data_IF_105173457105
#
_entry.id   IF_105173457105
#
_cell.length_a   1.000
_cell.length_b   1.000
_cell.length_c   1.000
_cell.angle_alpha   90.00
_cell.angle_beta   90.00
_cell.angle_gamma   90.00
#
_symmetry.space_group_name_H-M   'P 1'
#
loop_
_entity.id
_entity.type
_entity.pdbx_description
1 polymer ?
#
# COMPACT_ATOMS: atom_id res chain seq x y z
N UNK A 1 -20.46 -31.92 46.73
CA UNK A 1 -20.72 -30.91 46.03
C UNK A 1 -19.53 -29.54 45.39
N UNK A 2 -18.34 -30.00 44.66
CA UNK A 2 -17.39 -28.88 44.46
C UNK A 2 -17.57 -28.31 43.32
N UNK A 3 -17.63 -26.50 43.56
CA UNK A 3 -18.13 -26.10 41.97
C UNK A 3 -16.59 -25.23 42.26
N UNK A 4 -16.28 -25.69 40.99
CA UNK A 4 -14.77 -25.10 40.70
C UNK A 4 -15.31 -23.55 39.63
N UNK A 5 -14.95 -22.65 40.23
CA UNK A 5 -15.24 -21.42 39.46
C UNK A 5 -13.82 -21.36 38.45
N UNK A 6 -13.96 -20.98 36.99
CA UNK A 6 -13.44 -21.18 36.23
C UNK A 6 -13.33 -19.34 36.07
N UNK A 7 -11.65 -19.01 35.92
CA UNK A 7 -12.14 -18.14 35.74
C UNK A 7 -11.70 -16.96 34.45
N UNK A 8 -12.45 -16.34 33.53
CA UNK A 8 -12.52 -16.04 31.98
C UNK A 8 -11.26 -15.40 32.00
N UNK A 9 -10.57 -15.68 30.79
CA UNK A 9 -9.46 -14.68 30.10
C UNK A 9 -10.05 -13.60 29.57
N UNK A 10 -9.19 -12.62 29.68
CA UNK A 10 -9.56 -11.00 29.20
C UNK A 10 -9.12 -10.89 27.71
N UNK A 11 -10.22 -10.37 27.80
CA UNK A 11 -10.66 -10.28 25.84
C UNK A 11 -9.88 -9.11 25.85
N UNK A 12 -8.97 -9.47 24.92
CA UNK A 12 -8.12 -8.27 23.88
C UNK A 12 -8.72 -7.06 23.55
N UNK A 13 -9.03 -5.75 24.34
CA UNK A 13 -9.66 -4.72 23.24
C UNK A 13 -9.04 -4.68 22.24
N UNK A 14 -9.88 -4.68 21.04
CA UNK A 14 -9.29 -3.89 19.77
C UNK A 14 -9.11 -2.54 19.94
N UNK A 15 -7.70 -2.46 19.67
CA UNK A 15 -7.77 -0.58 19.78
C UNK A 15 -8.38 0.06 18.52
N UNK A 16 -9.43 1.34 18.65
CA UNK A 16 -9.80 1.69 17.68
C UNK A 16 -8.76 2.24 16.66
N UNK A 17 -8.78 1.85 15.26
CA UNK A 17 -8.09 2.85 14.40
C UNK A 17 -7.94 3.93 14.13
N UNK A 18 -6.71 4.70 14.80
CA UNK A 18 -7.17 5.86 15.09
C UNK A 18 -7.07 6.59 13.15
N UNK A 19 -7.64 7.77 13.31
CA UNK A 19 -8.24 8.53 12.14
C UNK A 19 -7.02 8.51 11.21
N UNK A 20 -7.02 8.08 10.31
CA UNK A 20 -5.94 8.42 8.72
C UNK A 20 -5.42 9.53 8.71
N UNK A 21 -4.35 9.75 8.87
CA UNK A 21 -3.79 10.75 8.41
C UNK A 21 -2.32 10.75 7.58
N UNK A 22 -1.57 11.92 6.97
CA UNK A 22 -0.62 12.22 6.23
C UNK A 22 0.52 11.21 7.22
N UNK A 23 0.87 11.78 7.93
CA UNK A 23 1.86 11.32 8.64
C UNK A 23 1.72 9.82 9.23
N UNK A 24 0.46 9.10 9.06
CA UNK A 24 0.72 8.00 9.16
C UNK A 24 0.59 7.04 7.59
N UNK A 25 0.87 7.51 6.81
CA UNK A 25 1.20 7.36 5.05
C UNK A 25 2.19 6.36 4.64
N UNK A 26 1.96 5.42 3.72
CA UNK A 26 3.20 4.88 3.53
C UNK A 26 4.52 6.12 2.91
N UNK A 27 4.39 7.49 2.14
CA UNK A 27 4.80 8.20 1.82
C UNK A 27 5.35 8.86 3.14
N UNK A 28 4.04 9.73 3.78
CA UNK A 28 4.34 10.12 5.23
C UNK A 28 5.75 9.79 6.19
N UNK A 29 5.78 8.75 6.59
CA UNK A 29 6.56 7.62 7.48
C UNK A 29 7.70 7.75 6.71
N UNK A 30 8.09 7.82 5.69
CA UNK A 30 9.66 8.03 4.88
C UNK A 30 9.82 9.31 4.78
N UNK A 31 8.95 10.44 4.78
CA UNK A 31 9.58 12.04 4.71
C UNK A 31 9.39 12.22 3.11
N UNK A 32 8.58 10.99 1.86
CA UNK A 32 8.22 11.41 0.66
C UNK A 32 7.16 11.49 0.43
N UNK A 33 6.57 12.26 1.02
CA UNK A 33 5.27 12.79 0.97
C UNK A 33 5.01 14.65 1.04
N UNK A 34 5.24 14.95 -0.79
CA UNK A 34 4.98 16.14 -1.22
C UNK A 34 3.96 17.14 -0.23
N UNK A 35 2.64 16.61 0.11
CA UNK A 35 1.68 17.31 0.95
C UNK A 35 1.41 17.01 2.15
N UNK A 36 2.41 19.07 3.02
CA UNK A 36 1.96 19.33 4.28
C UNK A 36 -0.31 19.52 4.50
N UNK A 37 -0.39 18.95 4.41
CA UNK A 37 -2.01 18.84 5.07
C UNK A 37 -2.28 18.00 6.24
N UNK A 38 -3.11 18.57 7.39
CA UNK A 38 -4.15 17.96 8.46
C UNK A 38 -4.50 16.47 8.02
N UNK A 39 -4.54 16.35 7.15
CA UNK A 39 -5.68 15.28 6.55
C UNK A 39 -4.86 13.97 5.95
N UNK A 40 -5.63 12.86 5.62
CA UNK A 40 -4.91 11.98 4.64
C UNK A 40 -4.96 12.38 3.01
N UNK A 41 -3.19 12.18 2.39
CA UNK A 41 -3.51 12.92 1.16
C UNK A 41 -4.08 11.95 0.18
N UNK A 42 -4.20 12.78 -1.13
CA UNK A 42 -4.75 12.16 -2.44
C UNK A 42 -4.29 10.92 -2.73
N UNK A 43 -2.78 10.37 -2.41
CA UNK A 43 -1.89 9.25 -2.70
C UNK A 43 -2.29 8.63 -1.29
N UNK A 44 -3.21 8.82 -0.39
CA UNK A 44 -2.86 8.27 0.95
C UNK A 44 -2.39 6.08 0.49
N UNK A 45 -1.37 5.33 1.30
CA UNK A 45 -1.14 4.40 1.05
C UNK A 45 -1.42 4.42 2.52
N UNK A 46 -1.67 2.78 3.24
CA UNK A 46 -1.28 2.80 4.20
C UNK A 46 -0.11 2.51 4.92
N UNK A 47 0.84 2.44 5.74
CA UNK A 47 2.18 1.98 6.10
C UNK A 47 1.81 0.53 6.58
N UNK A 48 1.69 -0.59 5.49
CA UNK A 48 1.61 -2.00 5.64
C UNK A 48 3.56 -2.62 5.39
N UNK A 49 3.92 -3.97 6.26
CA UNK A 49 4.77 -4.39 6.02
C UNK A 49 5.08 -5.00 4.74
N UNK A 50 4.09 -5.37 3.77
CA UNK A 50 3.99 -5.59 2.64
C UNK A 50 4.83 -4.71 1.58
N UNK A 51 4.55 -3.40 2.05
CA UNK A 51 5.37 -2.02 1.16
C UNK A 51 3.59 -1.34 -0.08
N UNK A 52 4.26 -0.97 -0.85
CA UNK A 52 3.56 -0.59 -2.35
C UNK A 52 3.68 -1.85 -3.27
N UNK A 53 2.65 -2.57 -3.21
CA UNK A 53 2.30 -3.76 -4.19
C UNK A 53 2.25 -2.99 -5.19
N UNK A 54 2.82 -3.12 -6.33
CA UNK A 54 2.17 -2.83 -7.39
C UNK A 54 0.83 -3.39 -8.12
N UNK A 55 0.05 -3.23 -8.66
CA UNK A 55 -1.41 -3.64 -9.21
C UNK A 55 -0.81 -4.86 -10.54
N UNK A 56 -0.92 -6.20 -10.60
CA UNK A 56 -0.94 -6.72 -12.12
C UNK A 56 -1.25 -5.53 -13.35
N UNK A 57 0.11 -5.61 -13.70
CA UNK A 57 0.01 -4.77 -15.01
C UNK A 57 -0.57 -6.09 -16.15
N UNK A 58 -1.73 -5.23 -17.04
CA UNK A 58 -1.98 -6.09 -18.58
C UNK A 58 -0.58 -6.03 -19.14
N UNK A 59 -0.85 -7.26 -20.17
CA UNK A 59 0.37 -7.17 -20.97
C UNK A 59 0.03 -6.50 -22.30
N UNK A 60 1.34 -5.69 -22.25
CA UNK A 60 1.18 -4.45 -23.12
C UNK A 60 1.16 -5.70 -24.98
N UNK A 61 0.08 -5.19 -25.58
CA UNK A 61 0.32 -6.23 -26.94
C UNK A 61 0.30 -4.97 -27.70
N UNK A 62 1.63 -5.64 -28.44
CA UNK A 62 2.35 -4.54 -29.79
C UNK A 62 1.57 -5.35 -30.83
N UNK A 63 1.00 -4.65 -32.00
CA UNK A 63 0.34 -4.49 -33.26
C UNK A 63 1.89 -4.45 -33.88
N UNK A 64 1.96 -5.95 -34.38
CA UNK A 64 3.25 -6.01 -35.33
C UNK A 64 3.07 -5.09 -36.14
N UNK A 65 1.86 -4.81 -36.60
CA UNK A 65 2.00 -3.76 -38.17
C UNK A 65 2.25 -2.59 -38.48
N UNK A 66 2.92 -2.11 -36.80
CA UNK A 66 3.40 -0.24 -36.82
C UNK A 66 4.65 -0.34 -36.48
N UNK A 67 5.62 -1.33 -35.93
CA UNK A 67 6.68 -1.06 -35.65
C UNK A 67 7.57 -1.17 -36.74
N UNK A 68 7.88 0.20 -37.03
CA UNK A 68 9.33 0.93 -37.71
C UNK A 68 10.51 0.95 -36.54
N UNK A 69 11.27 -0.40 -36.83
CA UNK A 69 12.27 0.35 -35.64
C UNK A 69 13.23 1.36 -35.78
N UNK A 70 13.29 1.55 -34.83
CA UNK A 70 14.51 3.17 -34.47
C UNK A 70 15.47 2.77 -35.86
N UNK A 71 15.70 3.44 -36.38
CA UNK A 71 17.00 3.39 -37.29
C UNK A 71 18.36 2.81 -36.48
N UNK A 72 18.75 3.19 -35.75
CA UNK A 72 19.67 2.77 -34.55
C UNK A 72 20.00 1.17 -34.65
N UNK A 73 18.82 0.57 -34.77
CA UNK A 73 18.79 -0.51 -34.46
C UNK A 73 19.31 -1.95 -35.82
N UNK A 74 19.21 -0.86 -36.78
CA UNK A 74 18.99 -1.87 -38.22
C UNK A 74 20.55 -1.64 -38.83
N UNK A 75 21.29 -0.87 -38.70
CA UNK A 75 22.67 -0.59 -38.75
C UNK A 75 23.93 -1.18 -38.17
N UNK A 76 23.58 -2.62 -37.13
CA UNK A 76 24.74 -3.33 -36.63
C UNK A 76 24.82 -4.50 -37.44
#
# INVERSE_FOLDING_TARGET
MSETTTIPKPRKQRAKAAKPTCKSCYFGVRMLCALDLGGPCSTFRPDSPAGLVPPQQPMLLIEADGVTPAPELVAA
#
